data_IF_495278181928
#
_entry.id   IF_495278181928
#
_cell.length_a   1.000
_cell.length_b   1.000
_cell.length_c   1.000
_cell.angle_alpha   90.00
_cell.angle_beta   90.00
_cell.angle_gamma   90.00
#
_symmetry.space_group_name_H-M   'P 1'
#
loop_
_entity.id
_entity.type
_entity.pdbx_description
1 polymer ?
#
# COMPACT_ATOMS: atom_id res chain seq x y z
N UNK A 1 11.16 24.31 22.74
CA UNK A 1 11.90 23.60 22.97
C UNK A 1 12.22 22.21 23.25
N UNK A 2 12.90 21.14 23.34
CA UNK A 2 12.76 20.05 23.70
C UNK A 2 14.33 19.68 24.90
N UNK A 3 14.08 19.92 25.87
CA UNK A 3 15.26 19.90 26.28
C UNK A 3 15.73 18.28 26.56
N UNK A 4 14.63 17.37 26.48
CA UNK A 4 14.85 16.02 27.51
C UNK A 4 14.32 14.92 26.23
N UNK A 5 14.79 13.85 25.67
CA UNK A 5 14.58 12.88 25.64
C UNK A 5 14.78 11.39 26.20
N UNK A 6 13.09 10.85 26.32
CA UNK A 6 13.36 9.65 26.41
C UNK A 6 12.60 8.44 26.19
N UNK A 7 13.96 7.41 25.54
CA UNK A 7 13.70 6.26 24.72
C UNK A 7 13.16 4.95 25.15
N UNK A 8 12.39 4.73 25.45
CA UNK A 8 11.95 3.21 25.66
C UNK A 8 12.45 2.02 25.00
N UNK A 9 13.36 1.64 25.31
CA UNK A 9 13.88 -0.03 24.26
C UNK A 9 14.72 0.78 22.51
N UNK A 10 15.00 -0.24 21.80
CA UNK A 10 15.60 -0.24 20.90
C UNK A 10 14.97 -1.34 19.70
N UNK A 11 13.77 -2.01 20.71
CA UNK A 11 12.84 -3.06 19.30
C UNK A 11 11.98 -2.52 19.16
N UNK A 12 11.32 -2.70 18.01
CA UNK A 12 10.26 -2.48 17.64
C UNK A 12 9.63 -3.94 17.39
N UNK A 13 8.57 -4.45 18.25
CA UNK A 13 8.62 -6.31 18.12
C UNK A 13 9.37 -6.73 18.48
N UNK A 14 9.77 -7.46 17.59
CA UNK A 14 11.43 -8.57 18.09
C UNK A 14 12.54 -8.27 17.20
N UNK A 15 12.62 -7.22 16.45
CA UNK A 15 13.71 -6.76 15.32
C UNK A 15 14.01 -5.36 16.33
N UNK A 16 15.16 -5.21 15.89
CA UNK A 16 16.41 -3.79 16.31
C UNK A 16 15.88 -2.65 15.13
N UNK A 17 15.67 -1.72 16.56
CA UNK A 17 15.67 -0.68 15.60
C UNK A 17 16.64 -0.25 15.00
N UNK A 18 16.93 0.43 13.85
CA UNK A 18 18.13 0.73 13.20
C UNK A 18 19.16 1.68 14.59
N UNK A 19 20.34 1.81 14.45
CA UNK A 19 20.48 2.93 14.77
C UNK A 19 20.79 4.52 14.58
N UNK A 20 20.68 4.47 13.24
CA UNK A 20 20.38 5.88 12.94
C UNK A 20 18.99 6.45 12.69
N UNK A 21 18.22 5.50 13.11
CA UNK A 21 16.55 5.86 13.63
C UNK A 21 16.94 6.39 15.05
N UNK A 22 17.36 5.95 16.38
CA UNK A 22 17.93 5.91 17.84
C UNK A 22 18.42 7.40 17.36
N UNK A 23 19.59 7.25 16.70
CA UNK A 23 19.97 8.76 16.12
C UNK A 23 19.41 9.82 15.91
N UNK A 24 18.00 9.74 14.95
CA UNK A 24 17.45 10.67 14.61
C UNK A 24 16.44 11.64 15.85
N UNK A 25 16.33 10.18 17.04
CA UNK A 25 15.41 10.64 18.24
C UNK A 25 16.11 11.30 18.89
N UNK A 26 17.75 10.46 19.80
CA UNK A 26 18.45 11.43 20.16
C UNK A 26 18.54 13.25 19.60
N UNK A 27 18.69 12.96 18.48
CA UNK A 27 18.92 13.89 17.67
C UNK A 27 17.84 15.17 17.62
N UNK A 28 16.42 14.97 18.84
CA UNK A 28 15.54 15.79 18.55
C UNK A 28 15.74 16.52 20.00
N UNK A 29 16.33 16.41 20.65
CA UNK A 29 17.07 17.33 21.65
C UNK A 29 18.15 18.02 21.73
N UNK A 30 18.26 19.35 21.96
CA UNK A 30 19.30 20.21 22.14
C UNK A 30 19.77 20.68 20.33
N UNK A 31 18.13 21.17 19.90
CA UNK A 31 18.52 21.41 18.42
C UNK A 31 19.19 22.74 18.13
N UNK A 32 19.42 23.79 19.31
CA UNK A 32 20.02 24.88 19.19
C UNK A 32 21.64 24.68 19.04
N UNK A 33 22.44 25.45 18.04
CA UNK A 33 23.85 25.40 18.39
C UNK A 33 24.72 25.63 19.80
N UNK A 34 23.37 26.72 20.72
CA UNK A 34 24.11 26.84 21.90
C UNK A 34 23.27 26.35 23.39
N UNK A 35 22.65 24.89 22.92
CA UNK A 35 21.91 24.56 24.02
C UNK A 35 22.29 23.30 23.77
N UNK A 36 22.90 22.50 24.75
CA UNK A 36 22.89 21.15 25.00
C UNK A 36 21.06 20.27 25.53
N UNK A 37 21.33 19.61 25.19
CA UNK A 37 19.78 18.02 25.09
C UNK A 37 20.28 17.14 25.96
N UNK A 38 19.35 16.64 26.94
CA UNK A 38 19.97 14.89 27.74
C UNK A 38 19.00 13.77 26.76
N UNK A 39 19.72 13.06 26.24
CA UNK A 39 18.83 11.52 25.82
C UNK A 39 19.23 10.30 26.39
N UNK A 40 18.10 9.94 27.58
CA UNK A 40 18.29 8.44 28.22
C UNK A 40 17.28 7.69 27.61
N UNK A 41 18.62 6.52 27.28
CA UNK A 41 17.28 5.56 26.60
C UNK A 41 17.99 4.22 27.72
N UNK A 42 16.77 3.71 27.86
CA UNK A 42 15.96 2.72 28.71
C UNK A 42 16.14 1.64 27.81
N UNK A 43 16.72 0.91 28.30
CA UNK A 43 16.63 -0.81 27.64
C UNK A 43 16.79 -2.39 28.87
N UNK A 44 16.39 -3.09 28.45
CA UNK A 44 16.88 -4.42 28.83
C UNK A 44 18.19 -5.23 29.17
N UNK A 45 18.62 -5.68 30.39
CA UNK A 45 19.94 -6.00 30.55
C UNK A 45 20.66 -7.12 29.23
N UNK A 46 19.74 -7.51 28.39
CA UNK A 46 20.16 -8.18 27.10
C UNK A 46 20.47 -7.29 25.79
N UNK A 47 20.05 -6.03 25.57
CA UNK A 47 20.02 -5.04 25.27
C UNK A 47 21.13 -3.83 25.33
N UNK A 48 21.83 -3.99 26.43
CA UNK A 48 22.31 -3.13 26.98
C UNK A 48 23.53 -2.88 26.16
N UNK A 49 24.71 -4.00 25.87
CA UNK A 49 25.51 -3.94 24.64
C UNK A 49 25.06 -3.13 23.79
N UNK A 50 24.04 -3.64 22.91
CA UNK A 50 24.04 -3.00 21.59
C UNK A 50 23.07 -1.40 22.09
N UNK A 51 22.62 -1.45 22.89
CA UNK A 51 22.06 0.43 23.69
C UNK A 51 23.51 0.97 23.65
N UNK A 52 24.56 0.45 24.04
CA UNK A 52 25.60 1.50 24.60
C UNK A 52 26.40 1.86 22.76
N UNK A 53 26.26 0.50 22.22
CA UNK A 53 27.17 1.57 20.81
C UNK A 53 26.14 1.90 19.76
N UNK A 54 25.09 2.16 20.18
CA UNK A 54 23.83 3.11 19.68
C UNK A 54 23.95 4.21 20.62
N UNK A 55 24.48 4.57 21.55
CA UNK A 55 24.68 6.14 22.02
C UNK A 55 26.13 6.20 21.73
N UNK A 56 27.11 5.47 21.94
CA UNK A 56 28.35 6.10 21.62
C UNK A 56 29.26 5.53 20.83
N UNK A 57 28.77 4.43 19.97
CA UNK A 57 29.76 4.06 18.72
C UNK A 57 29.64 5.05 17.84
N UNK A 58 30.47 4.81 16.87
CA UNK A 58 30.25 5.79 15.69
C UNK A 58 29.22 4.99 14.61
N UNK A 59 28.48 6.31 14.66
CA UNK A 59 27.48 5.69 13.52
C UNK A 59 27.65 5.18 12.85
N UNK A 60 27.28 4.10 12.03
CA UNK A 60 27.68 3.03 10.61
C UNK A 60 27.62 3.99 9.37
N UNK A 61 28.03 3.53 8.34
CA UNK A 61 28.02 4.57 7.85
C UNK A 61 27.21 4.04 6.67
N UNK A 62 25.93 5.28 6.32
CA UNK A 62 24.71 5.37 5.58
C UNK A 62 25.65 4.78 3.89
N UNK A 63 24.83 3.78 3.22
CA UNK A 63 25.24 2.88 2.01
C UNK A 63 23.80 3.08 1.21
N UNK A 64 24.20 3.74 0.24
CA UNK A 64 22.90 4.08 -0.87
C UNK A 64 22.72 2.65 -1.48
N UNK A 65 21.38 2.92 -2.04
CA UNK A 65 20.96 1.41 -2.59
C UNK A 65 20.75 1.64 -3.97
N UNK A 66 21.04 3.13 -4.46
CA UNK A 66 20.25 3.26 -5.71
C UNK A 66 21.23 3.26 -7.01
N UNK A 67 21.69 2.36 -6.60
CA UNK A 67 22.98 0.98 -7.44
C UNK A 67 22.01 -0.61 -8.00
N UNK A 68 21.27 -0.56 -7.08
CA UNK A 68 20.21 -1.55 -7.53
C UNK A 68 19.28 -1.41 -8.67
N UNK A 69 18.86 -2.03 -9.85
CA UNK A 69 18.55 -1.54 -11.13
C UNK A 69 17.13 -0.71 -10.44
N UNK A 70 16.58 -1.77 -9.71
CA UNK A 70 14.86 -1.18 -9.36
C UNK A 70 14.64 0.15 -8.76
N UNK A 71 15.65 0.30 -7.65
CA UNK A 71 15.70 1.16 -6.85
C UNK A 71 16.08 2.49 -7.61
N UNK A 72 17.56 2.63 -8.39
CA UNK A 72 17.68 3.61 -9.36
C UNK A 72 16.36 4.05 -10.53
N UNK A 73 16.01 2.71 -10.93
CA UNK A 73 14.54 2.87 -12.03
C UNK A 73 13.08 3.56 -11.28
N UNK A 74 12.73 3.54 -10.04
CA UNK A 74 12.03 4.16 -9.16
C UNK A 74 12.24 5.76 -8.92
N UNK A 75 13.62 5.87 -8.99
CA UNK A 75 13.86 7.28 -8.82
C UNK A 75 14.55 7.79 -10.02
N UNK A 76 14.14 7.50 -10.84
CA UNK A 76 14.56 8.20 -12.32
C UNK A 76 13.07 7.94 -12.79
N UNK A 77 12.05 7.95 -12.22
CA UNK A 77 10.19 8.14 -12.69
C UNK A 77 10.06 9.62 -13.06
N UNK A 78 10.58 10.15 -11.47
CA UNK A 78 9.97 11.95 -11.87
C UNK A 78 10.96 12.52 -12.51
N UNK A 79 12.43 12.28 -12.56
CA UNK A 79 13.98 12.81 -13.40
C UNK A 79 13.07 13.06 -15.21
N UNK A 80 12.60 11.93 -15.07
CA UNK A 80 12.06 11.13 -16.38
C UNK A 80 10.61 12.14 -17.25
N UNK A 81 9.67 12.25 -15.91
CA UNK A 81 8.45 13.10 -15.77
C UNK A 81 8.82 14.60 -15.73
N UNK A 82 9.70 15.07 -15.63
CA UNK A 82 10.08 16.52 -15.35
C UNK A 82 10.94 16.55 -16.63
N UNK A 83 10.98 15.81 -17.53
CA UNK A 83 12.04 16.15 -18.43
C UNK A 83 13.92 16.17 -18.18
N UNK A 84 14.30 16.08 -17.09
CA UNK A 84 15.77 16.22 -16.69
C UNK A 84 16.26 15.22 -16.85
N UNK A 85 15.83 13.93 -17.53
CA UNK A 85 16.70 12.86 -18.21
C UNK A 85 15.80 12.22 -19.49
N UNK A 86 16.40 12.24 -20.16
CA UNK A 86 15.16 11.81 -21.45
C UNK A 86 16.65 11.31 -22.68
N UNK A 87 18.15 10.99 -22.06
CA UNK A 87 18.86 10.16 -22.64
C UNK A 87 20.05 9.70 -21.92
N UNK A 88 21.14 8.90 -22.31
CA UNK A 88 22.15 8.45 -21.57
C UNK A 88 22.78 9.70 -20.84
N UNK A 89 23.34 10.37 -21.53
CA UNK A 89 23.99 11.73 -21.16
C UNK A 89 23.32 12.39 -19.96
N UNK A 90 22.26 12.93 -20.21
CA UNK A 90 21.53 13.26 -18.85
C UNK A 90 21.19 12.54 -17.38
N UNK A 91 20.68 11.13 -17.74
CA UNK A 91 21.03 9.93 -16.85
C UNK A 91 22.38 10.31 -15.91
N UNK A 92 23.26 10.31 -16.29
CA UNK A 92 24.32 10.28 -15.91
C UNK A 92 24.92 11.48 -15.39
N UNK A 93 24.60 12.64 -15.94
CA UNK A 93 24.52 13.98 -15.50
C UNK A 93 23.80 14.28 -14.05
N UNK A 94 22.46 13.55 -14.17
CA UNK A 94 21.79 13.30 -12.81
C UNK A 94 22.41 12.10 -11.59
N UNK A 95 22.58 11.42 -12.37
CA UNK A 95 23.48 9.81 -11.30
C UNK A 95 24.46 10.55 -11.04
N UNK A 96 25.11 11.56 -11.35
CA UNK A 96 26.66 12.06 -10.76
C UNK A 96 26.30 12.90 -9.49
N UNK A 97 25.01 13.39 -9.28
CA UNK A 97 24.61 13.99 -8.11
C UNK A 97 23.85 12.94 -7.23
N UNK A 98 24.20 11.84 -6.90
CA UNK A 98 23.64 10.90 -6.41
C UNK A 98 24.97 10.59 -4.99
N UNK A 99 24.04 9.97 -3.92
CA UNK A 99 24.98 9.75 -2.98
C UNK A 99 25.54 8.52 -3.01
N UNK A 100 24.94 7.78 -4.08
CA UNK A 100 25.55 6.33 -4.85
C UNK A 100 26.92 6.42 -5.68
N UNK A 101 26.52 7.37 -6.42
CA UNK A 101 27.88 7.67 -7.06
C UNK A 101 29.20 8.41 -6.13
N UNK A 102 28.44 9.42 -5.14
CA UNK A 102 29.82 10.00 -4.40
C UNK A 102 30.47 8.86 -3.73
N UNK A 103 29.77 7.59 -3.25
CA UNK A 103 30.08 6.43 -2.77
C UNK A 103 31.31 5.17 -3.63
N UNK A 104 31.08 5.60 -5.22
CA UNK A 104 31.51 4.86 -5.71
C UNK A 104 31.09 3.73 -6.40
N UNK A 105 29.63 4.17 -6.29
CA UNK A 105 28.73 2.88 -6.97
C UNK A 105 28.16 3.21 -8.60
N UNK A 106 28.09 2.49 -9.08
CA UNK A 106 27.85 2.43 -10.40
C UNK A 106 26.79 1.88 -11.20
N UNK A 107 25.89 2.56 -11.69
CA UNK A 107 24.75 1.79 -12.34
C UNK A 107 24.65 2.26 -13.99
N UNK A 108 24.51 1.17 -14.81
CA UNK A 108 24.82 1.32 -16.19
C UNK A 108 22.95 1.52 -16.72
N UNK A 109 23.61 2.66 -17.28
CA UNK A 109 21.96 3.24 -17.86
C UNK A 109 21.01 2.41 -18.32
N UNK A 110 21.77 1.54 -19.66
CA UNK A 110 21.23 0.51 -20.50
C UNK A 110 20.17 -0.38 -19.53
N UNK A 111 20.63 -0.77 -18.33
CA UNK A 111 20.22 -1.41 -17.13
C UNK A 111 18.36 -1.05 -16.60
N UNK A 112 18.67 0.04 -16.29
CA UNK A 112 17.48 1.03 -15.71
C UNK A 112 17.09 1.15 -16.91
N UNK A 113 17.06 1.44 -17.74
CA UNK A 113 16.03 1.89 -19.51
C UNK A 113 15.76 0.72 -19.79
N UNK A 114 16.37 -0.51 -19.62
CA UNK A 114 15.74 -1.60 -20.05
C UNK A 114 14.48 -2.39 -18.90
N UNK A 115 15.07 -2.79 -17.92
CA UNK A 115 14.18 -2.60 -16.56
C UNK A 115 12.82 -1.64 -16.82
N UNK A 116 13.01 -0.64 -16.69
CA UNK A 116 11.43 0.44 -17.11
C UNK A 116 10.81 0.07 -18.31
N UNK A 117 11.39 -0.75 -19.76
CA UNK A 117 11.11 -1.25 -20.56
C UNK A 117 10.39 -2.66 -20.42
N UNK A 118 10.64 -3.14 -19.94
CA UNK A 118 10.63 -4.47 -19.26
C UNK A 118 9.21 -4.55 -18.37
N UNK A 119 9.32 -3.35 -17.92
CA UNK A 119 7.83 -3.32 -16.82
C UNK A 119 6.86 -2.16 -17.48
N UNK A 120 6.83 -1.92 -18.81
CA UNK A 120 6.14 -1.51 -19.35
C UNK A 120 6.31 0.08 -19.24
N UNK A 121 6.27 1.34 -18.38
CA UNK A 121 6.90 2.12 -17.96
C UNK A 121 7.44 3.57 -18.67
N UNK A 122 8.44 2.66 -20.02
CA UNK A 122 8.85 3.57 -20.61
C UNK A 122 9.09 3.42 -21.94
N UNK A 123 8.99 4.41 -23.11
CA UNK A 123 9.04 4.10 -24.45
C UNK A 123 10.20 5.56 -24.70
N UNK A 124 10.17 5.38 -26.09
CA UNK A 124 11.09 6.15 -27.01
C UNK A 124 10.18 6.88 -27.83
N UNK A 125 9.84 8.40 -28.10
CA UNK A 125 9.78 8.99 -28.73
C UNK A 125 10.42 10.06 -29.24
N UNK A 126 10.59 10.36 -30.07
CA UNK A 126 11.51 11.10 -31.24
C UNK A 126 13.08 11.20 -30.79
N UNK A 127 13.46 10.12 -30.49
CA UNK A 127 14.99 9.83 -30.21
C UNK A 127 15.14 9.92 -28.53
N UNK A 128 13.92 10.61 -28.12
CA UNK A 128 13.84 10.74 -26.33
C UNK A 128 13.07 9.61 -25.94
N UNK A 129 13.43 9.37 -24.62
CA UNK A 129 12.93 8.79 -23.36
C UNK A 129 11.48 9.37 -23.13
N UNK A 130 10.41 8.83 -22.72
CA UNK A 130 9.33 9.48 -22.07
C UNK A 130 8.76 8.60 -21.51
N UNK A 131 8.00 8.90 -20.18
CA UNK A 131 6.88 7.78 -19.47
C UNK A 131 5.42 6.91 -20.39
N UNK A 132 5.53 5.88 -20.37
CA UNK A 132 4.32 5.53 -20.61
C UNK A 132 3.47 5.95 -19.52
N UNK A 133 1.31 5.69 -20.25
CA UNK A 133 0.87 5.71 -18.93
C UNK A 133 0.87 4.95 -17.81
N UNK A 134 1.55 4.00 -17.71
CA UNK A 134 2.12 2.84 -16.44
C UNK A 134 3.21 3.97 -15.63
N UNK A 135 3.68 4.34 -16.31
CA UNK A 135 4.81 5.27 -15.82
C UNK A 135 4.57 6.65 -15.07
N UNK A 136 3.50 7.20 -15.69
CA UNK A 136 2.57 8.20 -14.85
C UNK A 136 2.01 7.58 -14.25
N UNK A 137 1.67 6.46 -14.27
CA UNK A 137 0.68 6.57 -13.08
C UNK A 137 1.89 5.98 -11.53
N UNK A 138 2.60 5.31 -11.79
CA UNK A 138 3.97 4.94 -10.98
C UNK A 138 4.58 6.55 -10.78
N UNK A 139 4.22 7.34 -11.29
CA UNK A 139 5.23 8.63 -10.70
C UNK A 139 4.33 9.54 -9.95
N UNK A 140 2.67 9.61 -10.35
CA UNK A 140 1.21 10.25 -9.85
C UNK A 140 1.44 9.35 -8.39
N UNK A 141 0.96 8.22 -8.35
CA UNK A 141 1.04 7.86 -7.01
C UNK A 141 1.97 7.05 -6.09
N UNK A 142 3.32 7.00 -6.59
CA UNK A 142 4.69 6.81 -6.59
C UNK A 142 4.70 5.92 -5.72
N UNK A 143 4.48 4.81 -6.62
CA UNK A 143 4.93 2.72 -6.56
C UNK A 143 6.07 2.89 -7.57
N UNK A 144 6.67 1.76 -6.95
CA UNK A 144 7.50 1.62 -7.86
C UNK A 144 7.08 0.67 -9.43
N UNK A 145 8.00 0.69 -10.56
CA UNK A 145 7.27 0.80 -11.88
C UNK A 145 6.94 -0.58 -11.60
N UNK A 146 7.88 -1.68 -11.26
CA UNK A 146 7.48 -3.17 -11.22
C UNK A 146 6.13 -3.60 -10.41
N UNK A 147 6.03 -2.88 -9.20
CA UNK A 147 4.39 -3.13 -8.53
C UNK A 147 3.43 -2.55 -9.35
N UNK A 148 3.28 -1.32 -10.31
CA UNK A 148 2.61 -1.18 -11.14
C UNK A 148 1.78 -2.29 -12.22
N UNK A 149 3.04 -2.70 -12.85
CA UNK A 149 3.24 -3.53 -14.00
C UNK A 149 2.49 -4.89 -13.20
N UNK A 150 3.51 -5.56 -11.99
CA UNK A 150 2.19 -6.49 -11.47
C UNK A 150 0.70 -6.05 -10.74
N UNK A 151 0.06 -5.35 -10.91
CA UNK A 151 -1.14 -4.99 -10.51
C UNK A 151 -1.76 -4.96 -11.76
N UNK A 152 -1.35 -4.46 -13.09
CA UNK A 152 -1.62 -4.36 -14.31
C UNK A 152 -2.01 -5.85 -14.44
N UNK A 153 -1.20 -6.82 -14.68
CA UNK A 153 -1.10 -8.26 -15.19
C UNK A 153 -1.95 -9.02 -14.07
N UNK A 154 -2.19 -9.13 -12.68
CA UNK A 154 -2.69 -9.65 -12.43
C UNK A 154 -3.80 -9.53 -12.50
N UNK A 155 -4.90 -7.62 -12.49
CA UNK A 155 -5.87 -7.24 -12.66
C UNK A 155 -6.27 -7.84 -13.70
N UNK A 156 -5.49 -8.21 -14.83
CA UNK A 156 -5.66 -8.74 -16.41
C UNK A 156 -6.46 -10.16 -16.38
N UNK A 157 -5.67 -10.74 -15.48
CA UNK A 157 -5.80 -11.86 -15.73
C UNK A 157 -7.33 -12.53 -14.71
N UNK A 158 -7.82 -11.78 -13.39
CA UNK A 158 -8.62 -11.66 -12.35
C UNK A 158 -9.90 -11.34 -13.53
N UNK A 159 -9.88 -10.18 -14.30
CA UNK A 159 -10.41 -9.74 -15.38
C UNK A 159 -10.84 -10.87 -16.18
N UNK A 160 -10.03 -11.21 -17.11
CA UNK A 160 -10.20 -12.38 -17.95
C UNK A 160 -10.79 -14.08 -17.16
N UNK A 161 -10.34 -13.99 -16.03
CA UNK A 161 -11.27 -15.51 -15.03
C UNK A 161 -12.35 -14.83 -14.36
N UNK A 162 -12.47 -13.78 -14.73
CA UNK A 162 -14.25 -13.61 -13.92
C UNK A 162 -14.10 -13.41 -12.32
N UNK A 163 -12.63 -13.56 -12.10
CA UNK A 163 -12.53 -13.39 -10.31
C UNK A 163 -12.54 -12.45 -9.41
N UNK A 164 -12.89 -10.87 -9.94
CA UNK A 164 -13.22 -10.26 -9.56
C UNK A 164 -13.66 -9.78 -8.73
N UNK A 165 -14.86 -10.79 -8.34
CA UNK A 165 -16.15 -10.72 -6.85
C UNK A 165 -15.37 -11.76 -6.14
N UNK A 166 -14.20 -12.51 -5.89
CA UNK A 166 -13.61 -13.51 -5.24
C UNK A 166 -12.88 -12.92 -4.45
N UNK A 167 -12.88 -12.90 -2.42
CA UNK A 167 -12.04 -12.31 -1.74
C UNK A 167 -10.75 -12.59 -1.87
N UNK A 168 -10.69 -13.96 -2.32
CA UNK A 168 -8.72 -14.19 -2.01
C UNK A 168 -8.53 -14.18 -3.36
N UNK A 169 -8.89 -13.84 -4.63
CA UNK A 169 -8.66 -13.23 -6.03
C UNK A 169 -8.25 -11.68 -5.89
N UNK A 170 -8.78 -10.87 -5.11
CA UNK A 170 -8.77 -9.48 -5.03
C UNK A 170 -7.39 -9.38 -3.64
N UNK A 171 -7.47 -10.51 -2.62
CA UNK A 171 -6.62 -10.19 -1.82
C UNK A 171 -5.04 -10.53 -1.96
N UNK A 172 -5.37 -11.57 -3.47
CA UNK A 172 -3.98 -12.02 -4.33
C UNK A 172 -3.50 -10.79 -4.71
N UNK A 173 -4.62 -9.93 -5.38
CA UNK A 173 -4.18 -8.90 -6.71
C UNK A 173 -3.88 -7.94 -5.95
N UNK A 174 -4.21 -7.78 -4.56
CA UNK A 174 -3.26 -6.30 -4.17
C UNK A 174 -2.16 -6.78 -3.37
N UNK A 175 -1.52 -7.81 -3.02
CA UNK A 175 -0.33 -8.58 -2.69
C UNK A 175 0.74 -8.29 -3.13
N UNK A 176 2.25 -7.96 -2.98
CA UNK A 176 3.15 -7.36 -3.78
C UNK A 176 4.66 -7.58 -3.13
N UNK A 177 4.41 -7.41 -1.33
CA UNK A 177 5.56 -7.21 -0.76
C UNK A 177 5.85 -8.46 -0.23
N UNK A 178 7.44 -8.68 0.08
CA UNK A 178 7.74 -9.66 1.04
C UNK A 178 7.83 -9.30 2.08
N UNK A 179 6.67 -9.85 2.74
CA UNK A 179 6.52 -9.84 4.77
C UNK A 179 6.72 -10.51 5.60
N UNK A 180 8.11 -10.82 5.93
CA UNK A 180 8.51 -11.60 6.73
C UNK A 180 8.17 -11.58 8.29
N UNK A 181 7.41 -11.95 8.83
CA UNK A 181 6.43 -12.14 9.52
C UNK A 181 7.28 -13.50 10.58
N UNK A 182 8.01 -12.94 11.96
CA UNK A 182 8.46 -14.20 12.57
C UNK A 182 7.50 -15.29 13.07
N UNK A 183 6.10 -14.76 13.39
CA UNK A 183 5.39 -15.70 14.30
C UNK A 183 4.08 -16.52 12.98
N UNK A 184 4.31 -16.28 11.94
CA UNK A 184 2.98 -16.64 10.92
C UNK A 184 2.58 -18.30 11.29
N UNK A 185 1.65 -18.30 11.43
CA UNK A 185 0.62 -19.43 11.72
C UNK A 185 0.59 -20.10 10.11
N UNK A 186 1.47 -21.09 10.23
CA UNK A 186 1.80 -21.81 8.80
C UNK A 186 0.57 -22.34 8.17
N UNK A 187 -0.37 -23.24 9.68
CA UNK A 187 -2.02 -23.41 9.06
C UNK A 187 -2.74 -22.29 8.25
N UNK A 188 -2.70 -21.19 9.32
CA UNK A 188 -4.25 -20.06 8.21
C UNK A 188 -3.46 -19.89 6.88
N UNK A 189 -2.05 -19.62 6.87
CA UNK A 189 -1.19 -19.30 5.68
C UNK A 189 -1.42 -20.60 4.44
N UNK A 190 -1.11 -21.86 4.84
CA UNK A 190 -0.86 -23.10 3.94
C UNK A 190 -3.19 -23.17 3.79
N UNK A 191 -3.93 -22.64 4.35
CA UNK A 191 -5.26 -22.86 4.07
C UNK A 191 -5.48 -22.07 2.86
N UNK A 192 -4.74 -20.51 2.96
CA UNK A 192 -5.04 -19.67 2.02
C UNK A 192 -4.29 -19.62 1.11
N UNK A 193 -3.08 -20.42 1.01
CA UNK A 193 -2.38 -20.72 -0.41
C UNK A 193 -3.00 -21.59 -0.97
N UNK A 194 -3.90 -22.89 -0.34
CA UNK A 194 -4.66 -23.63 -1.00
C UNK A 194 -6.02 -23.40 -1.84
N UNK A 195 -6.80 -21.89 -1.03
CA UNK A 195 -7.59 -21.52 -1.70
C UNK A 195 -7.33 -20.72 -2.84
N UNK A 196 -5.84 -19.89 -3.19
CA UNK A 196 -5.45 -19.38 -3.96
C UNK A 196 -5.22 -20.39 -5.38
N UNK A 197 -4.38 -21.47 -4.88
CA UNK A 197 -4.20 -22.55 -5.99
C UNK A 197 -5.31 -22.91 -6.66
N UNK A 198 -6.78 -23.11 -5.99
CA UNK A 198 -7.77 -23.78 -6.60
C UNK A 198 -8.24 -22.68 -7.68
N UNK A 199 -7.95 -21.74 -7.40
CA UNK A 199 -8.57 -20.47 -8.57
C UNK A 199 -7.29 -20.43 -9.65
N UNK A 200 -6.00 -21.23 -9.32
CA UNK A 200 -5.45 -21.02 -10.50
C UNK A 200 -4.21 -19.70 -10.11
N UNK A 201 -4.66 -19.38 -8.97
CA UNK A 201 -3.68 -17.74 -8.35
C UNK A 201 -2.06 -18.68 -7.68
N UNK A 202 -1.45 -18.09 -8.14
CA UNK A 202 -0.34 -18.74 -7.53
C UNK A 202 0.58 -17.08 -6.85
N UNK A 203 1.23 -17.27 -5.87
CA UNK A 203 2.29 -15.97 -4.89
C UNK A 203 3.65 -16.20 -5.48
N UNK A 204 4.16 -15.28 -5.71
CA UNK A 204 5.45 -15.00 -6.07
C UNK A 204 6.23 -15.24 -4.31
N UNK A 205 7.55 -15.53 -4.20
CA UNK A 205 8.33 -15.74 -2.58
C UNK A 205 7.61 -14.50 -1.96
N UNK A 206 7.42 -14.42 -0.79
CA UNK A 206 7.00 -13.29 0.21
C UNK A 206 5.63 -12.84 -0.02
N UNK A 207 5.05 -12.60 -1.18
CA UNK A 207 3.58 -12.06 -1.04
C UNK A 207 2.39 -12.79 -0.19
N UNK A 208 2.67 -14.38 -0.10
CA UNK A 208 1.56 -15.01 0.40
C UNK A 208 1.47 -14.42 2.07
N UNK A 209 1.99 -13.57 2.74
CA UNK A 209 2.18 -13.07 4.18
C UNK A 209 0.65 -11.65 3.50
N UNK A 210 1.65 -11.11 2.67
CA UNK A 210 0.69 -9.77 2.64
C UNK A 210 -0.75 -9.85 1.83
N UNK A 211 -0.57 -11.25 0.96
CA UNK A 211 -2.18 -11.23 0.76
C UNK A 211 -3.14 -12.00 1.88
N UNK A 212 -2.60 -13.11 2.60
CA UNK A 212 -3.44 -12.99 3.40
C UNK A 212 -3.88 -11.97 4.82
N UNK A 213 -3.07 -10.65 4.83
CA UNK A 213 -3.54 -9.71 5.41
C UNK A 213 -4.31 -9.22 4.64
N UNK A 214 -4.64 -8.74 3.28
CA UNK A 214 -5.62 -7.96 2.72
C UNK A 214 -6.54 -8.86 3.09
N UNK A 215 -6.85 -10.23 2.73
CA UNK A 215 -7.98 -11.08 3.20
C UNK A 215 -8.26 -11.04 4.20
N UNK A 216 -7.45 -11.06 5.50
CA UNK A 216 -7.89 -10.45 6.96
C UNK A 216 -8.42 -9.15 6.56
N UNK A 217 -8.18 -8.32 6.42
CA UNK A 217 -9.07 -7.21 6.06
C UNK A 217 -10.23 -6.91 5.79
N UNK A 218 -10.50 -8.03 4.34
CA UNK A 218 -11.57 -8.17 3.22
C UNK A 218 -13.02 -8.60 4.31
N UNK A 219 -12.14 -9.82 5.24
CA UNK A 219 -12.49 -10.30 6.01
C UNK A 219 -13.43 -9.75 7.34
N UNK A 220 -12.93 -8.29 7.72
CA UNK A 220 -12.99 -8.17 8.70
C UNK A 220 -12.30 -8.86 10.00
N UNK A 221 -11.33 -9.84 9.64
CA UNK A 221 -10.45 -10.49 10.83
C UNK A 221 -9.45 -9.74 11.12
N UNK A 222 -8.81 -10.38 12.44
CA UNK A 222 -7.62 -9.35 12.44
C UNK A 222 -6.63 -10.77 13.66
N UNK A 223 -6.06 -11.11 12.74
CA UNK A 223 -4.89 -12.11 14.14
C UNK A 223 -3.96 -11.23 14.61
N UNK A 224 -3.84 -11.74 16.06
CA UNK A 224 -2.53 -10.62 16.60
C UNK A 224 -1.10 -10.72 15.83
N UNK A 225 -1.14 -12.03 15.49
CA UNK A 225 0.29 -11.73 14.76
C UNK A 225 0.37 -10.96 13.52
N UNK A 226 -0.72 -10.34 13.04
CA UNK A 226 -1.12 -9.51 11.93
C UNK A 226 -1.40 -8.19 11.61
N UNK A 227 -1.92 -7.83 13.35
CA UNK A 227 -2.12 -6.46 13.35
C UNK A 227 -1.50 -5.21 12.83
N UNK A 228 -0.53 -5.05 13.18
CA UNK A 228 0.71 -4.08 12.95
C UNK A 228 0.56 -3.56 11.18
N UNK A 229 0.73 -4.96 10.61
CA UNK A 229 0.44 -4.77 9.41
C UNK A 229 -0.75 -4.69 8.41
N UNK A 230 -1.75 -5.06 9.06
CA UNK A 230 -3.14 -4.89 8.71
C UNK A 230 -3.45 -3.44 8.81
N UNK A 231 -2.90 -2.93 10.14
CA UNK A 231 -3.00 -1.31 10.60
C UNK A 231 -2.37 -0.75 9.45
N UNK A 232 -0.84 -1.12 9.08
CA UNK A 232 -0.37 -0.04 8.11
C UNK A 232 -0.91 -0.33 6.52
N UNK A 233 -1.14 -1.66 5.90
CA UNK A 233 -1.76 -1.89 4.93
C UNK A 233 -3.70 -1.20 4.68
N UNK A 234 -4.44 -0.52 5.53
CA UNK A 234 -5.48 -0.29 5.60
C UNK A 234 -5.02 1.61 5.22
N UNK A 235 -3.88 2.37 5.77
CA UNK A 235 -3.31 3.35 5.57
C UNK A 235 -2.60 3.52 4.15
N UNK A 236 -2.89 2.42 3.37
CA UNK A 236 -2.56 2.85 1.86
C UNK A 236 -3.67 2.58 0.81
N UNK A 237 -5.06 2.16 1.64
CA UNK A 237 -6.14 1.45 0.82
C UNK A 237 -6.23 2.71 -0.47
N UNK A 238 -6.39 3.88 -0.08
CA UNK A 238 -6.92 5.24 -1.09
C UNK A 238 -5.72 5.14 -2.15
N UNK A 239 -4.57 5.20 -1.86
CA UNK A 239 -3.50 5.55 -2.69
C UNK A 239 -3.80 3.81 -3.58
N UNK A 240 -3.88 2.96 -3.14
CA UNK A 240 -3.56 1.57 -3.89
C UNK A 240 -4.81 1.34 -5.08
N UNK A 241 -6.65 1.96 -4.12
CA UNK A 241 -7.29 1.65 -5.16
C UNK A 241 -7.41 2.71 -6.21
N UNK A 242 -6.61 3.83 -6.29
CA UNK A 242 -6.73 5.39 -6.93
C UNK A 242 -5.91 4.12 -7.83
N UNK A 243 -4.76 3.78 -7.57
CA UNK A 243 -3.83 2.97 -8.81
C UNK A 243 -4.77 2.09 -9.76
N UNK A 244 -5.02 1.41 -8.97
CA UNK A 244 -5.97 0.30 -9.82
C UNK A 244 -7.16 0.79 -10.81
N UNK A 245 -7.85 1.56 -10.73
CA UNK A 245 -8.73 2.24 -11.24
C UNK A 245 -8.20 3.07 -12.00
N UNK A 246 -6.77 3.91 -11.97
CA UNK A 246 -5.84 4.21 -13.43
C UNK A 246 -6.15 3.08 -14.33
N UNK A 247 -5.41 2.38 -13.78
CA UNK A 247 -4.84 1.04 -14.14
C UNK A 247 -5.49 0.51 -14.93
N UNK A 248 -6.77 0.45 -14.90
CA UNK A 248 -7.81 -0.05 -15.14
C UNK A 248 -8.65 0.84 -16.58
N UNK A 249 -8.32 1.89 -16.32
CA UNK A 249 -8.93 2.75 -16.92
C UNK A 249 -7.99 3.13 -18.23
N UNK A 250 -6.56 3.07 -17.98
CA UNK A 250 -5.91 2.86 -19.44
C UNK A 250 -5.60 1.71 -19.93
N UNK A 251 -6.24 0.37 -19.60
CA UNK A 251 -6.22 -0.98 -20.18
C UNK A 251 -7.58 -0.76 -20.94
N UNK A 252 -8.54 -0.07 -20.71
CA UNK A 252 -10.00 0.33 -21.13
C UNK A 252 -10.39 -0.92 -21.05
N UNK A 253 -10.48 -1.47 -19.26
CA UNK A 253 -11.25 -2.16 -18.84
C UNK A 253 -12.28 -1.85 -17.65
N UNK A 254 -13.54 -2.58 -17.97
CA UNK A 254 -14.52 -1.83 -17.10
C UNK A 254 -14.65 -2.89 -15.84
N UNK A 255 -13.60 -2.24 -14.85
CA UNK A 255 -13.80 -2.79 -13.41
C UNK A 255 -14.39 -2.22 -11.93
N UNK A 256 -14.98 -0.93 -12.38
CA UNK A 256 -15.12 0.01 -11.40
C UNK A 256 -15.86 -0.13 -10.51
N UNK A 257 -16.88 -0.64 -10.74
CA UNK A 257 -18.28 -1.26 -9.59
C UNK A 257 -17.38 -2.06 -8.58
N UNK A 258 -16.88 -3.34 -9.19
CA UNK A 258 -16.31 -4.56 -8.55
C UNK A 258 -15.23 -4.14 -7.22
N UNK A 259 -14.28 -3.10 -8.14
CA UNK A 259 -13.33 -2.98 -7.25
C UNK A 259 -13.69 -1.84 -5.92
N UNK A 260 -14.58 -0.55 -6.68
CA UNK A 260 -15.44 0.53 -5.55
C UNK A 260 -16.06 -0.55 -4.33
N UNK A 261 -16.88 -2.16 -4.89
CA UNK A 261 -17.39 -2.58 -4.00
C UNK A 261 -16.41 -3.28 -2.74
N UNK A 262 -15.14 -3.50 -3.35
CA UNK A 262 -14.29 -4.22 -2.12
C UNK A 262 -13.55 -2.90 -1.39
N UNK A 263 -13.51 -1.54 -2.10
CA UNK A 263 -12.72 -0.49 -1.75
C UNK A 263 -13.70 -0.20 -0.38
N UNK A 264 -15.03 -0.24 -0.52
CA UNK A 264 -16.37 0.04 0.77
C UNK A 264 -15.99 -0.90 1.56
N UNK A 265 -15.66 -2.34 1.35
CA UNK A 265 -15.58 -3.03 2.32
C UNK A 265 -15.07 -2.67 3.21
N UNK A 266 -13.38 -2.84 2.73
CA UNK A 266 -12.36 -2.37 3.45
C UNK A 266 -12.29 -0.89 4.56
N UNK A 267 -12.61 0.26 4.16
CA UNK A 267 -12.35 1.09 3.98
C UNK A 267 -13.34 1.18 5.58
N UNK A 268 -14.65 0.63 5.40
CA UNK A 268 -15.81 0.97 6.18
C UNK A 268 -16.12 0.10 6.68
N UNK A 269 -15.39 -1.34 6.61
CA UNK A 269 -14.88 -2.48 7.28
C UNK A 269 -16.38 -3.49 7.27
N UNK A 270 -16.92 -3.59 5.94
CA UNK A 270 -18.21 -4.00 5.80
C UNK A 270 -18.15 -5.63 5.22
N UNK A 271 -18.75 -6.58 4.98
CA UNK A 271 -19.09 -7.44 4.69
C UNK A 271 -19.77 -6.86 2.78
N UNK A 272 -19.51 -7.90 2.07
CA UNK A 272 -19.71 -7.67 0.51
C UNK A 272 -20.77 -7.18 0.35
N UNK A 273 -21.88 -7.79 0.54
CA UNK A 273 -23.56 -7.52 0.76
C UNK A 273 -23.52 -6.01 0.72
N UNK A 274 -23.03 -5.60 2.17
CA UNK A 274 -23.04 -4.27 2.36
C UNK A 274 -22.40 -3.08 1.76
N UNK A 275 -21.30 -4.02 1.29
CA UNK A 275 -20.50 -2.95 0.60
C UNK A 275 -20.88 -2.87 -1.08
N UNK A 276 -21.59 -3.02 -1.46
CA UNK A 276 -22.56 -3.10 -2.45
C UNK A 276 -23.33 -1.97 -2.30
N UNK A 277 -24.26 -2.26 -1.06
CA UNK A 277 -25.57 -1.45 -0.61
C UNK A 277 -24.99 0.35 -0.41
N UNK A 278 -23.41 0.21 0.07
CA UNK A 278 -22.88 1.44 0.46
C UNK A 278 -22.45 2.36 -1.48
N UNK A 279 -22.81 1.86 -2.06
CA UNK A 279 -22.40 2.26 -3.32
C UNK A 279 -23.57 3.17 -3.72
N UNK A 280 -25.07 2.47 -3.77
CA UNK A 280 -26.06 2.49 -3.94
C UNK A 280 -26.58 3.57 -2.87
N UNK A 281 -26.11 3.94 -1.57
CA UNK A 281 -26.18 4.24 -0.18
C UNK A 281 -25.23 5.19 0.73
N UNK A 282 -24.50 6.07 -0.68
CA UNK A 282 -22.55 6.43 -0.32
C UNK A 282 -22.61 7.31 1.26
N UNK A 283 -23.59 7.80 1.96
CA UNK A 283 -23.84 8.54 2.79
C UNK A 283 -24.52 7.65 3.99
N UNK A 284 -25.11 6.72 3.64
CA UNK A 284 -25.81 5.85 4.66
C UNK A 284 -24.71 5.20 5.72
N UNK A 285 -24.89 5.27 7.41
CA UNK A 285 -24.03 4.86 8.15
C UNK A 285 -24.36 3.20 7.78
N UNK A 286 -23.14 2.57 8.87
CA UNK A 286 -23.05 0.90 8.44
C UNK A 286 -24.49 0.09 9.32
N UNK A 287 -25.26 1.18 10.37
CA UNK A 287 -26.62 0.89 10.70
C UNK A 287 -27.72 0.90 10.05
N UNK A 288 -27.59 2.16 9.18
CA UNK A 288 -28.42 2.10 7.68
C UNK A 288 -28.35 1.00 6.84
N UNK A 289 -26.93 0.99 6.71
CA UNK A 289 -27.13 -0.43 5.52
C UNK A 289 -27.60 -1.54 6.07
N UNK A 290 -27.28 -1.82 7.25
CA UNK A 290 -27.81 -3.01 7.84
C UNK A 290 -29.41 -3.24 8.08
N UNK A 291 -29.98 -2.05 7.92
CA UNK A 291 -31.29 -2.09 8.04
C UNK A 291 -31.61 -2.29 6.77
N UNK A 292 -31.50 -1.22 6.25
CA UNK A 292 -31.83 -1.49 4.22
C UNK A 292 -31.62 -3.12 3.87
N UNK A 293 -30.65 -3.37 4.13
CA UNK A 293 -30.32 -5.05 3.70
C UNK A 293 -31.61 -6.01 4.32
N UNK A 294 -31.76 -5.83 5.91
CA UNK A 294 -32.95 -6.15 6.62
C UNK A 294 -34.02 -6.32 5.72
N UNK A 295 -34.61 -5.13 5.20
CA UNK A 295 -35.96 -4.61 4.59
C UNK A 295 -35.88 -5.01 3.00
N UNK A 296 -35.27 -5.69 2.46
CA UNK A 296 -34.43 -6.53 0.96
C UNK A 296 -34.67 -4.99 0.00
N UNK A 297 -33.98 -3.39 0.62
CA UNK A 297 -33.93 -2.79 0.10
C UNK A 297 -32.35 -2.41 -0.48
N UNK A 298 -32.28 -2.71 -1.47
CA UNK A 298 -30.46 -3.32 -2.46
C UNK A 298 -30.36 -2.16 -2.67
N UNK A 299 -31.79 -1.33 -3.68
CA UNK A 299 -31.20 -0.18 -4.68
C UNK A 299 -32.11 0.88 -4.51
N UNK A 300 -31.75 2.53 -4.37
CA UNK A 300 -32.54 3.48 -4.56
C UNK A 300 -33.92 3.18 -5.44
N UNK A 301 -34.03 2.52 -6.46
CA UNK A 301 -35.13 2.55 -7.10
C UNK A 301 -36.03 0.90 -6.11
N UNK A 302 -35.48 0.61 -5.20
CA UNK A 302 -36.11 -0.28 -4.35
C UNK A 302 -37.40 0.65 -3.67
N UNK A 303 -36.69 1.83 -3.15
CA UNK A 303 -37.53 2.60 -2.19
C UNK A 303 -38.76 2.78 -2.58
N UNK A 304 -39.35 2.99 -3.35
CA UNK A 304 -40.80 3.38 -4.15
C UNK A 304 -41.65 2.01 -3.79
N UNK A 305 -41.00 1.17 -4.17
CA UNK A 305 -41.61 -0.10 -4.30
C UNK A 305 -42.26 -0.67 -2.59
N UNK A 306 -40.97 -0.53 -1.73
CA UNK A 306 -40.89 -1.20 -0.69
C UNK A 306 -41.34 0.28 0.65
N UNK A 307 -42.04 1.09 -0.16
CA UNK A 307 -42.67 2.38 0.80
C UNK A 307 -43.43 2.36 1.89
N UNK A 308 -43.89 1.15 1.90
CA UNK A 308 -44.52 0.35 2.97
C UNK A 308 -43.74 -0.03 4.01
N UNK A 309 -42.85 -0.85 4.30
CA UNK A 309 -41.73 -1.45 4.92
C UNK A 309 -41.29 0.04 5.45
N UNK A 310 -40.50 1.06 4.69
CA UNK A 310 -39.96 1.88 5.02
C UNK A 310 -40.87 2.44 6.53
N UNK A 311 -41.88 2.64 6.10
CA UNK A 311 -43.12 3.57 6.51
C UNK A 311 -43.44 2.50 7.99
N UNK A 312 -43.37 1.55 7.73
CA UNK A 312 -43.51 0.67 8.89
C UNK A 312 -42.53 0.26 10.19
N UNK A 313 -41.92 -0.04 9.00
CA UNK A 313 -40.63 -0.74 10.01
C UNK A 313 -39.10 0.09 10.42
N UNK A 314 -38.75 0.86 9.35
CA UNK A 314 -37.72 1.80 9.54
C UNK A 314 -37.43 2.51 10.77
N UNK A 315 -36.36 2.38 11.27
CA UNK A 315 -35.83 3.02 12.09
C UNK A 315 -36.00 4.63 12.47
N UNK A 316 -36.09 5.79 12.99
CA UNK A 316 -36.27 7.22 13.20
C UNK A 316 -34.71 7.39 12.16
N UNK A 317 -33.62 7.01 12.86
CA UNK A 317 -32.05 7.30 11.94
C UNK A 317 -32.52 7.21 10.56
N UNK A 318 -33.00 5.99 9.81
CA UNK A 318 -32.82 5.30 8.46
C UNK A 318 -33.72 6.43 8.16
N UNK A 319 -35.04 6.73 8.15
CA UNK A 319 -36.25 7.52 7.64
C UNK A 319 -35.44 9.21 7.88
N UNK A 320 -34.69 9.34 8.68
CA UNK A 320 -34.06 10.94 8.68
C UNK A 320 -32.96 10.55 7.18
N UNK A 321 -32.33 9.77 7.30
CA UNK A 321 -31.43 9.38 5.97
C UNK A 321 -32.02 9.62 4.67
N UNK A 322 -33.08 8.71 4.75
CA UNK A 322 -34.04 8.26 3.15
C UNK A 322 -34.89 9.77 3.00
N UNK A 323 -35.19 10.71 3.98
CA UNK A 323 -36.38 11.72 3.68
C UNK A 323 -34.89 12.97 2.70
N UNK A 324 -33.79 13.02 3.09
CA UNK A 324 -32.33 13.44 1.98
C UNK A 324 -32.36 13.34 1.04
N UNK A 325 -32.73 11.96 0.52
CA UNK A 325 -32.46 11.04 -0.86
C UNK A 325 -34.35 12.09 -1.91
N UNK A 326 -33.19 12.53 -2.74
CA UNK A 326 -34.39 12.86 -3.51
C UNK A 326 -34.49 11.33 -4.57
N UNK A 327 -35.58 11.83 -5.24
CA UNK A 327 -36.77 10.38 -5.72
C UNK A 327 -36.73 10.60 -6.98
#
# INVERSE_FOLDING_TARGET
MIDKVLILGIRRANQLIPDHEIGQMVGRCGRSYTESGEATLIVSEKDFETATEYMFGKPKPISSTMFEVENAAFHCIPAIHFGEIFNQETFENWYSRTLSFVQGKKIAWEAVKEFLRQVECLKEEDEKIVLTELGEISFRFYYPPDRIYWLKDKLQLLVNSGFLNNPTAISWLLAYQHCSIGDAKAEELAEYKSDASSLGLYFHCGELTEGYAYRCILSNRKPKWLKHKIEELRKDLDRLFGTLQQIAASQGVAVGESLEVWFQCMKKKLPYELGKLSLEFSEATTENLIELESLSIHRKSDLKRNKYKIERYCSEPLRKYLDGISF
#
